data_IF_978890911528
#
_entry.id   IF_978890911528
#
_cell.length_a   1.000
_cell.length_b   1.000
_cell.length_c   1.000
_cell.angle_alpha   90.00
_cell.angle_beta   90.00
_cell.angle_gamma   90.00
#
_symmetry.space_group_name_H-M   'P 1'
#
loop_
_entity.id
_entity.type
_entity.pdbx_description
1 polymer ?
2 non-polymer ?
3 non-polymer ?
4 water ?
#
# COMPACT_ATOMS: atom_id res chain seq x y z
N UNK A 2 -1.14 12.09 25.50
CA UNK A 2 -2.10 12.59 24.46
C UNK A 2 -2.38 11.49 23.44
N UNK A 3 -3.51 11.62 22.75
CA UNK A 3 -3.90 10.63 21.75
C UNK A 3 -2.90 10.68 20.59
N UNK A 4 -2.40 11.88 20.29
CA UNK A 4 -1.42 12.07 19.23
C UNK A 4 -0.18 11.23 19.50
N UNK A 5 0.34 11.28 20.73
CA UNK A 5 1.52 10.51 21.09
C UNK A 5 1.25 9.01 21.01
N UNK A 6 0.04 8.62 21.38
CA UNK A 6 -0.37 7.21 21.36
C UNK A 6 -0.49 6.68 19.93
N UNK A 7 -1.03 7.52 19.04
CA UNK A 7 -1.19 7.14 17.65
C UNK A 7 0.18 7.05 16.97
N UNK A 8 1.02 8.03 17.24
CA UNK A 8 2.35 8.05 16.65
C UNK A 8 3.11 6.78 17.02
N UNK A 9 2.99 6.37 18.27
CA UNK A 9 3.67 5.16 18.73
C UNK A 9 3.09 3.93 18.04
N UNK A 10 1.77 3.86 17.96
CA UNK A 10 1.11 2.72 17.33
C UNK A 10 1.49 2.55 15.87
N UNK A 11 1.66 3.66 15.16
CA UNK A 11 2.00 3.58 13.75
C UNK A 11 3.50 3.63 13.45
N UNK A 12 4.31 3.78 14.51
CA UNK A 12 5.76 3.81 14.34
C UNK A 12 6.34 4.98 13.56
N UNK A 13 5.61 6.11 13.55
CA UNK A 13 6.06 7.30 12.84
C UNK A 13 7.16 8.07 13.57
N UNK A 14 8.02 8.73 12.81
CA UNK A 14 9.12 9.51 13.39
C UNK A 14 9.11 10.91 12.78
N UNK A 15 9.51 11.92 13.57
CA UNK A 15 9.55 13.31 13.13
C UNK A 15 10.44 13.51 11.90
N UNK A 16 11.58 12.83 11.89
CA UNK A 16 12.53 12.94 10.79
C UNK A 16 13.16 11.57 10.53
N UNK A 17 13.44 11.28 9.27
CA UNK A 17 14.06 10.01 8.90
C UNK A 17 15.19 10.25 7.90
N UNK A 18 16.09 9.28 7.80
CA UNK A 18 17.17 9.38 6.82
C UNK A 18 16.72 8.53 5.65
N UNK A 19 16.59 9.15 4.49
CA UNK A 19 16.13 8.45 3.29
C UNK A 19 16.86 7.15 3.01
N UNK A 20 18.17 7.23 2.77
CA UNK A 20 18.98 6.06 2.46
C UNK A 20 18.86 4.97 3.53
N UNK A 21 18.91 5.37 4.80
CA UNK A 21 18.80 4.39 5.88
C UNK A 21 17.45 3.67 5.84
N UNK A 22 16.38 4.39 5.53
CA UNK A 22 15.05 3.77 5.48
C UNK A 22 14.93 2.86 4.27
N UNK A 23 15.57 3.26 3.17
CA UNK A 23 15.58 2.46 1.96
C UNK A 23 16.17 1.09 2.29
N UNK A 24 17.32 1.10 2.98
CA UNK A 24 17.96 -0.16 3.36
C UNK A 24 17.11 -0.93 4.37
N UNK A 25 16.44 -0.24 5.29
CA UNK A 25 15.62 -0.93 6.27
C UNK A 25 14.51 -1.75 5.59
N UNK A 26 13.86 -1.16 4.59
CA UNK A 26 12.79 -1.85 3.86
C UNK A 26 13.32 -2.98 2.98
N UNK A 27 14.41 -2.71 2.27
CA UNK A 27 14.99 -3.73 1.39
C UNK A 27 15.49 -4.91 2.21
N UNK A 28 16.20 -4.63 3.29
CA UNK A 28 16.73 -5.70 4.13
C UNK A 28 15.60 -6.51 4.76
N UNK A 29 14.49 -5.84 5.02
CA UNK A 29 13.30 -6.47 5.59
C UNK A 29 12.76 -7.53 4.61
N UNK A 30 12.59 -7.11 3.37
CA UNK A 30 12.09 -8.01 2.34
C UNK A 30 13.04 -9.17 2.10
N UNK A 31 14.34 -8.88 2.05
CA UNK A 31 15.35 -9.92 1.83
C UNK A 31 15.33 -10.95 2.95
N UNK A 32 15.29 -10.45 4.19
CA UNK A 32 15.27 -11.32 5.36
C UNK A 32 14.02 -12.22 5.35
N UNK A 33 12.87 -11.65 5.02
CA UNK A 33 11.64 -12.44 4.99
C UNK A 33 11.74 -13.58 3.98
N UNK A 34 12.23 -13.27 2.78
CA UNK A 34 12.37 -14.28 1.74
C UNK A 34 13.38 -15.38 2.09
N UNK A 35 14.42 -15.04 2.84
CA UNK A 35 15.41 -16.03 3.25
C UNK A 35 14.91 -16.93 4.38
N UNK A 36 13.90 -16.44 5.10
CA UNK A 36 13.28 -17.16 6.21
C UNK A 36 12.20 -18.11 5.70
N UNK A 37 11.59 -17.73 4.57
CA UNK A 37 10.56 -18.52 3.93
C UNK A 37 11.00 -18.77 2.49
N UNK A 38 12.03 -19.62 2.32
CA UNK A 38 12.57 -19.93 1.00
C UNK A 38 11.63 -20.52 -0.05
N UNK A 39 10.39 -20.81 0.30
CA UNK A 39 9.46 -21.34 -0.70
C UNK A 39 8.86 -20.18 -1.50
N UNK A 40 9.06 -18.96 -1.02
CA UNK A 40 8.56 -17.78 -1.73
C UNK A 40 9.54 -17.47 -2.86
N UNK A 41 9.04 -17.47 -4.09
CA UNK A 41 9.89 -17.21 -5.25
C UNK A 41 9.55 -15.88 -5.94
N UNK A 42 8.44 -15.26 -5.55
CA UNK A 42 8.03 -14.03 -6.20
C UNK A 42 7.40 -13.00 -5.29
N UNK A 43 7.63 -11.73 -5.62
CA UNK A 43 7.03 -10.62 -4.90
C UNK A 43 6.04 -10.05 -5.92
N UNK A 44 4.78 -9.92 -5.52
CA UNK A 44 3.74 -9.39 -6.40
C UNK A 44 3.23 -8.05 -5.89
N UNK A 45 3.21 -7.07 -6.78
CA UNK A 45 2.76 -5.73 -6.44
C UNK A 45 1.98 -5.07 -7.56
N UNK A 46 0.84 -4.48 -7.22
CA UNK A 46 0.05 -3.79 -8.22
C UNK A 46 0.66 -2.41 -8.44
N UNK A 47 0.89 -2.04 -9.70
CA UNK A 47 1.49 -0.75 -10.03
C UNK A 47 0.43 0.17 -10.64
N UNK A 48 0.35 1.40 -10.13
CA UNK A 48 -0.64 2.36 -10.62
C UNK A 48 -0.04 3.63 -11.20
N UNK A 49 1.29 3.75 -11.15
CA UNK A 49 1.94 4.94 -11.68
C UNK A 49 1.99 6.10 -10.71
N UNK A 50 1.63 5.84 -9.47
CA UNK A 50 1.65 6.89 -8.45
C UNK A 50 2.79 6.75 -7.48
N UNK A 51 2.88 7.68 -6.52
CA UNK A 51 3.95 7.68 -5.54
C UNK A 51 4.17 6.37 -4.79
N UNK A 52 3.16 5.94 -4.03
CA UNK A 52 3.29 4.74 -3.22
C UNK A 52 3.69 3.45 -3.94
N UNK A 53 2.96 3.06 -4.98
CA UNK A 53 3.31 1.82 -5.69
C UNK A 53 4.65 1.91 -6.43
N UNK A 54 5.06 3.12 -6.82
CA UNK A 54 6.34 3.27 -7.51
C UNK A 54 7.48 3.07 -6.50
N UNK A 55 7.34 3.66 -5.32
CA UNK A 55 8.37 3.51 -4.29
C UNK A 55 8.46 2.05 -3.86
N UNK A 56 7.32 1.43 -3.55
CA UNK A 56 7.34 0.03 -3.13
C UNK A 56 7.94 -0.83 -4.22
N UNK A 57 7.53 -0.58 -5.47
CA UNK A 57 8.04 -1.35 -6.59
C UNK A 57 9.54 -1.29 -6.76
N UNK A 58 10.12 -0.10 -6.56
CA UNK A 58 11.55 0.05 -6.70
C UNK A 58 12.26 -0.75 -5.61
N UNK A 59 11.73 -0.69 -4.39
CA UNK A 59 12.32 -1.41 -3.27
C UNK A 59 12.24 -2.93 -3.49
N UNK A 60 11.11 -3.40 -4.02
CA UNK A 60 10.93 -4.82 -4.28
C UNK A 60 11.96 -5.33 -5.30
N UNK A 61 12.14 -4.60 -6.39
CA UNK A 61 13.09 -5.02 -7.42
C UNK A 61 14.50 -5.00 -6.88
N UNK A 62 14.81 -4.03 -6.02
CA UNK A 62 16.14 -3.94 -5.43
C UNK A 62 16.40 -5.15 -4.54
N UNK A 63 15.38 -5.56 -3.79
CA UNK A 63 15.50 -6.71 -2.90
C UNK A 63 15.73 -7.97 -3.70
N UNK A 64 14.97 -8.13 -4.78
CA UNK A 64 15.11 -9.31 -5.62
C UNK A 64 16.48 -9.31 -6.29
N UNK A 65 16.89 -8.15 -6.83
CA UNK A 65 18.18 -8.03 -7.48
C UNK A 65 19.32 -8.49 -6.57
N UNK A 66 19.32 -7.99 -5.32
CA UNK A 66 20.37 -8.35 -4.37
C UNK A 66 20.34 -9.82 -3.99
N UNK A 67 19.17 -10.36 -3.69
CA UNK A 67 19.05 -11.77 -3.32
C UNK A 67 19.58 -12.71 -4.41
N UNK A 68 19.35 -12.36 -5.67
CA UNK A 68 19.82 -13.18 -6.79
C UNK A 68 21.33 -13.26 -6.79
N UNK A 69 21.97 -12.10 -6.72
CA UNK A 69 23.43 -12.01 -6.73
C UNK A 69 24.03 -12.71 -5.51
N UNK A 70 23.38 -12.54 -4.36
CA UNK A 70 23.87 -13.13 -3.13
C UNK A 70 23.66 -14.65 -3.00
N UNK A 71 22.51 -15.15 -3.44
CA UNK A 71 22.21 -16.58 -3.33
C UNK A 71 22.44 -17.37 -4.61
N UNK A 72 22.39 -16.69 -5.75
CA UNK A 72 22.57 -17.36 -7.02
C UNK A 72 21.28 -17.96 -7.57
N UNK A 73 20.21 -17.86 -6.79
CA UNK A 73 18.91 -18.40 -7.19
C UNK A 73 18.31 -17.58 -8.34
N UNK A 74 18.34 -18.16 -9.53
CA UNK A 74 17.84 -17.51 -10.72
C UNK A 74 16.31 -17.54 -10.84
N UNK A 75 15.64 -18.27 -9.95
CA UNK A 75 14.18 -18.37 -10.01
C UNK A 75 13.41 -17.27 -9.30
N UNK A 76 14.09 -16.46 -8.48
CA UNK A 76 13.42 -15.38 -7.77
C UNK A 76 13.01 -14.28 -8.75
N UNK A 77 11.88 -13.65 -8.50
CA UNK A 77 11.45 -12.57 -9.38
C UNK A 77 10.41 -11.63 -8.82
N UNK A 78 10.45 -10.38 -9.30
CA UNK A 78 9.48 -9.38 -8.88
C UNK A 78 8.47 -9.27 -10.02
N UNK A 79 7.20 -9.37 -9.68
CA UNK A 79 6.15 -9.28 -10.68
C UNK A 79 5.30 -8.04 -10.47
N UNK A 80 5.41 -7.11 -11.41
CA UNK A 80 4.63 -5.88 -11.35
C UNK A 80 3.34 -6.17 -12.10
N UNK A 81 2.21 -5.83 -11.50
CA UNK A 81 0.92 -6.09 -12.13
C UNK A 81 0.14 -4.81 -12.40
N UNK A 82 -0.17 -4.55 -13.66
CA UNK A 82 -0.97 -3.39 -14.03
C UNK A 82 -2.40 -3.89 -13.98
N UNK A 83 -3.26 -3.16 -13.29
CA UNK A 83 -4.65 -3.58 -13.14
C UNK A 83 -5.63 -2.47 -13.55
N UNK A 84 -5.61 -2.09 -14.83
CA UNK A 84 -6.50 -1.04 -15.32
C UNK A 84 -7.98 -1.44 -15.37
N UNK A 85 -8.85 -0.46 -15.19
CA UNK A 85 -10.29 -0.67 -15.28
C UNK A 85 -10.63 -0.08 -16.66
N UNK A 86 -10.73 -0.94 -17.67
CA UNK A 86 -11.02 -0.45 -19.01
C UNK A 86 -9.77 0.16 -19.62
N UNK A 87 -9.84 1.43 -19.99
CA UNK A 87 -8.69 2.11 -20.58
C UNK A 87 -8.23 3.29 -19.72
N UNK A 91 -2.21 7.96 -18.77
CA UNK A 91 -1.61 6.70 -18.27
C UNK A 91 -0.24 6.40 -18.86
N UNK A 92 0.52 7.46 -19.15
CA UNK A 92 1.87 7.37 -19.68
C UNK A 92 2.79 7.30 -18.48
N UNK A 93 2.23 7.66 -17.33
CA UNK A 93 2.95 7.65 -16.07
C UNK A 93 3.32 6.23 -15.67
N UNK A 94 2.45 5.28 -16.02
CA UNK A 94 2.70 3.89 -15.68
C UNK A 94 3.92 3.38 -16.44
N UNK A 95 4.05 3.79 -17.68
CA UNK A 95 5.20 3.39 -18.49
C UNK A 95 6.47 3.97 -17.88
N UNK A 96 6.40 5.24 -17.49
CA UNK A 96 7.54 5.90 -16.87
C UNK A 96 7.92 5.18 -15.59
N UNK A 97 6.93 4.83 -14.79
CA UNK A 97 7.17 4.13 -13.52
C UNK A 97 7.88 2.81 -13.78
N UNK A 98 7.43 2.09 -14.81
CA UNK A 98 8.02 0.81 -15.19
C UNK A 98 9.47 1.01 -15.61
N UNK A 99 9.71 2.04 -16.40
CA UNK A 99 11.07 2.33 -16.87
C UNK A 99 11.99 2.63 -15.68
N UNK A 100 11.42 3.24 -14.65
CA UNK A 100 12.17 3.59 -13.45
C UNK A 100 12.44 2.37 -12.58
N UNK A 101 11.45 1.48 -12.47
CA UNK A 101 11.56 0.28 -11.65
C UNK A 101 12.36 -0.83 -12.33
N UNK A 102 12.19 -0.95 -13.65
CA UNK A 102 12.87 -2.01 -14.40
C UNK A 102 12.50 -3.36 -13.77
N UNK A 103 11.20 -3.66 -13.66
CA UNK A 103 10.73 -4.91 -13.06
C UNK A 103 11.08 -6.13 -13.91
N UNK A 104 11.24 -7.28 -13.25
CA UNK A 104 11.56 -8.52 -13.97
C UNK A 104 10.43 -8.92 -14.91
N UNK A 105 9.20 -8.70 -14.46
CA UNK A 105 8.05 -9.11 -15.26
C UNK A 105 6.90 -8.14 -15.03
N UNK A 106 6.14 -7.86 -16.09
CA UNK A 106 5.00 -6.97 -16.00
C UNK A 106 3.80 -7.69 -16.61
N UNK A 107 2.76 -7.90 -15.80
CA UNK A 107 1.55 -8.55 -16.27
C UNK A 107 0.45 -7.51 -16.27
N UNK A 108 -0.38 -7.50 -17.31
CA UNK A 108 -1.48 -6.55 -17.41
C UNK A 108 -2.81 -7.28 -17.37
N UNK A 109 -3.59 -7.02 -16.33
CA UNK A 109 -4.89 -7.66 -16.14
C UNK A 109 -5.97 -6.59 -16.07
N UNK A 110 -6.87 -6.62 -17.04
CA UNK A 110 -7.95 -5.66 -17.07
C UNK A 110 -9.11 -6.19 -16.24
N UNK A 111 -9.40 -5.51 -15.13
CA UNK A 111 -10.44 -5.94 -14.21
C UNK A 111 -11.87 -5.52 -14.55
N UNK A 112 -12.06 -4.79 -15.64
CA UNK A 112 -13.38 -4.32 -16.02
C UNK A 112 -14.40 -5.43 -16.23
N UNK A 113 -14.03 -6.46 -16.98
CA UNK A 113 -14.94 -7.55 -17.24
C UNK A 113 -15.48 -8.20 -15.99
N UNK A 114 -14.60 -8.46 -15.02
CA UNK A 114 -15.01 -9.10 -13.78
C UNK A 114 -15.89 -8.19 -12.94
N UNK A 115 -15.53 -6.92 -12.84
CA UNK A 115 -16.32 -5.96 -12.06
C UNK A 115 -17.73 -5.81 -12.63
N UNK A 116 -17.86 -5.76 -13.94
CA UNK A 116 -19.17 -5.62 -14.56
C UNK A 116 -19.98 -6.89 -14.31
N UNK A 117 -19.31 -8.03 -14.30
CA UNK A 117 -19.97 -9.30 -14.06
C UNK A 117 -20.48 -9.36 -12.62
N UNK A 118 -19.67 -8.90 -11.68
CA UNK A 118 -20.09 -8.90 -10.28
C UNK A 118 -21.29 -7.99 -10.10
N UNK A 119 -21.27 -6.83 -10.76
CA UNK A 119 -22.37 -5.90 -10.63
C UNK A 119 -23.66 -6.38 -11.27
N UNK A 120 -23.55 -7.16 -12.33
CA UNK A 120 -24.74 -7.67 -13.00
C UNK A 120 -25.42 -8.70 -12.09
N UNK A 121 -24.62 -9.57 -11.49
CA UNK A 121 -25.15 -10.59 -10.60
C UNK A 121 -25.86 -9.94 -9.42
N UNK A 122 -25.27 -8.87 -8.89
CA UNK A 122 -25.86 -8.15 -7.76
C UNK A 122 -27.15 -7.43 -8.16
N UNK A 123 -27.13 -6.80 -9.32
CA UNK A 123 -28.29 -6.10 -9.84
C UNK A 123 -29.49 -7.03 -9.98
N UNK A 124 -29.27 -8.20 -10.55
CA UNK A 124 -30.35 -9.16 -10.72
C UNK A 124 -30.94 -9.62 -9.39
N UNK A 125 -30.13 -9.56 -8.33
CA UNK A 125 -30.58 -9.96 -7.00
C UNK A 125 -31.35 -8.83 -6.34
N UNK A 126 -31.16 -7.61 -6.83
CA UNK A 126 -31.85 -6.46 -6.27
C UNK A 126 -30.95 -5.40 -5.67
N UNK A 127 -29.65 -5.55 -5.85
CA UNK A 127 -28.70 -4.59 -5.29
C UNK A 127 -27.97 -3.77 -6.35
N UNK A 128 -28.22 -2.47 -6.38
CA UNK A 128 -27.57 -1.58 -7.33
C UNK A 128 -26.48 -0.87 -6.53
N UNK A 129 -25.27 -0.78 -7.07
CA UNK A 129 -24.18 -0.12 -6.37
C UNK A 129 -24.07 1.36 -6.66
N UNK A 130 -23.57 2.10 -5.68
CA UNK A 130 -23.34 3.53 -5.83
C UNK A 130 -21.91 3.59 -6.35
N UNK A 131 -21.54 4.68 -7.01
CA UNK A 131 -20.18 4.77 -7.54
C UNK A 131 -19.15 4.56 -6.42
N UNK A 132 -19.49 5.03 -5.23
CA UNK A 132 -18.62 4.89 -4.07
C UNK A 132 -18.33 3.43 -3.75
N UNK A 133 -19.38 2.62 -3.65
CA UNK A 133 -19.23 1.21 -3.35
C UNK A 133 -18.55 0.47 -4.52
N UNK A 134 -18.79 0.94 -5.74
CA UNK A 134 -18.16 0.30 -6.89
C UNK A 134 -16.66 0.46 -6.79
N UNK A 135 -16.23 1.59 -6.22
CA UNK A 135 -14.80 1.86 -6.06
C UNK A 135 -14.14 0.82 -5.17
N UNK A 136 -14.82 0.43 -4.10
CA UNK A 136 -14.25 -0.58 -3.20
C UNK A 136 -14.26 -1.94 -3.86
N UNK A 137 -15.27 -2.16 -4.69
CA UNK A 137 -15.40 -3.41 -5.42
C UNK A 137 -14.20 -3.53 -6.37
N UNK A 138 -13.82 -2.41 -6.98
CA UNK A 138 -12.67 -2.42 -7.89
C UNK A 138 -11.42 -2.80 -7.10
N UNK A 139 -11.25 -2.18 -5.93
CA UNK A 139 -10.09 -2.46 -5.09
C UNK A 139 -10.01 -3.93 -4.71
N UNK A 140 -11.15 -4.53 -4.41
CA UNK A 140 -11.18 -5.94 -4.04
C UNK A 140 -10.92 -6.86 -5.22
N UNK A 141 -11.29 -6.45 -6.43
CA UNK A 141 -11.02 -7.28 -7.59
C UNK A 141 -9.51 -7.25 -7.84
N UNK A 142 -8.89 -6.10 -7.57
CA UNK A 142 -7.44 -5.98 -7.75
C UNK A 142 -6.73 -6.88 -6.73
N UNK A 143 -7.27 -6.98 -5.53
CA UNK A 143 -6.70 -7.85 -4.50
C UNK A 143 -6.82 -9.30 -5.00
N UNK A 144 -8.02 -9.67 -5.45
CA UNK A 144 -8.24 -11.02 -5.95
C UNK A 144 -7.24 -11.43 -7.04
N UNK A 145 -7.03 -10.54 -8.00
CA UNK A 145 -6.11 -10.78 -9.09
C UNK A 145 -4.69 -11.04 -8.60
N UNK A 146 -4.19 -10.15 -7.77
CA UNK A 146 -2.84 -10.30 -7.23
C UNK A 146 -2.68 -11.59 -6.43
N UNK A 147 -3.69 -11.96 -5.66
CA UNK A 147 -3.58 -13.21 -4.89
C UNK A 147 -3.60 -14.44 -5.78
N UNK A 148 -4.33 -14.38 -6.89
CA UNK A 148 -4.37 -15.51 -7.82
C UNK A 148 -2.98 -15.65 -8.45
N UNK A 149 -2.36 -14.51 -8.78
CA UNK A 149 -1.04 -14.52 -9.38
C UNK A 149 -0.01 -15.04 -8.37
N UNK A 150 -0.13 -14.62 -7.12
CA UNK A 150 0.80 -15.07 -6.09
C UNK A 150 0.65 -16.59 -5.90
N UNK A 151 -0.60 -17.05 -5.92
CA UNK A 151 -0.86 -18.46 -5.74
C UNK A 151 -0.27 -19.35 -6.83
N UNK A 152 -0.16 -18.81 -8.04
CA UNK A 152 0.40 -19.57 -9.16
C UNK A 152 1.90 -19.39 -9.35
N UNK A 153 2.47 -18.39 -8.67
CA UNK A 153 3.91 -18.12 -8.80
C UNK A 153 4.68 -18.26 -7.50
N UNK A 154 4.05 -18.88 -6.50
CA UNK A 154 4.71 -19.06 -5.21
C UNK A 154 5.18 -17.69 -4.67
N UNK A 155 4.28 -16.71 -4.69
CA UNK A 155 4.67 -15.41 -4.20
C UNK A 155 3.85 -14.90 -3.03
N UNK A 156 4.13 -13.66 -2.64
CA UNK A 156 3.39 -13.00 -1.56
C UNK A 156 3.03 -11.65 -2.14
N UNK A 157 1.93 -11.08 -1.63
CA UNK A 157 1.45 -9.79 -2.11
C UNK A 157 2.03 -8.66 -1.25
N UNK A 158 2.73 -7.74 -1.89
CA UNK A 158 3.33 -6.60 -1.21
C UNK A 158 2.33 -5.45 -1.18
N UNK A 159 2.18 -4.83 -0.02
CA UNK A 159 1.24 -3.72 0.13
C UNK A 159 1.97 -2.39 0.19
N UNK A 160 1.24 -1.32 -0.11
CA UNK A 160 1.82 0.03 -0.10
C UNK A 160 1.32 0.88 1.06
N UNK A 161 0.66 0.25 2.02
CA UNK A 161 0.14 0.97 3.19
C UNK A 161 1.25 1.66 3.98
N UNK A 162 1.01 2.92 4.33
CA UNK A 162 1.98 3.69 5.11
C UNK A 162 1.23 4.47 6.19
N UNK A 163 1.98 5.07 7.11
CA UNK A 163 1.38 5.82 8.21
C UNK A 163 0.31 6.85 7.84
N UNK A 164 0.53 7.58 6.76
CA UNK A 164 -0.41 8.62 6.35
C UNK A 164 -1.75 8.09 5.87
N UNK A 165 -1.80 6.81 5.55
CA UNK A 165 -3.04 6.19 5.10
C UNK A 165 -3.62 5.36 6.24
N UNK A 166 -2.73 4.74 7.01
CA UNK A 166 -3.17 3.91 8.13
C UNK A 166 -3.89 4.74 9.19
N UNK A 167 -3.39 5.95 9.45
CA UNK A 167 -3.98 6.82 10.46
C UNK A 167 -5.45 7.17 10.21
N UNK A 168 -5.84 7.31 8.95
CA UNK A 168 -7.23 7.64 8.62
C UNK A 168 -7.98 6.44 8.07
N UNK A 169 -7.31 5.32 7.93
CA UNK A 169 -7.95 4.13 7.39
C UNK A 169 -8.37 4.35 5.95
N UNK A 170 -7.59 5.15 5.23
CA UNK A 170 -7.90 5.48 3.85
C UNK A 170 -7.53 4.35 2.88
N UNK A 171 -8.13 3.19 3.07
CA UNK A 171 -7.90 2.04 2.20
C UNK A 171 -9.12 1.14 2.26
N UNK A 172 -9.30 0.34 1.22
CA UNK A 172 -10.44 -0.57 1.18
C UNK A 172 -10.17 -1.81 2.02
N UNK A 173 -11.08 -2.09 2.95
CA UNK A 173 -10.96 -3.25 3.82
C UNK A 173 -10.96 -4.50 2.95
N UNK A 174 -9.86 -5.23 2.99
CA UNK A 174 -9.68 -6.45 2.20
C UNK A 174 -9.60 -6.14 0.72
N UNK A 175 -9.29 -4.88 0.42
CA UNK A 175 -9.11 -4.43 -0.96
C UNK A 175 -7.60 -4.20 -1.06
N UNK A 176 -7.19 -2.95 -1.25
CA UNK A 176 -5.76 -2.66 -1.30
C UNK A 176 -5.18 -2.86 0.11
N UNK A 177 -6.04 -2.99 1.11
CA UNK A 177 -5.58 -3.24 2.46
C UNK A 177 -5.30 -4.72 2.66
N UNK A 178 -5.73 -5.53 1.70
CA UNK A 178 -5.51 -6.95 1.80
C UNK A 178 -4.19 -7.37 1.19
N UNK A 179 -3.14 -7.41 2.00
CA UNK A 179 -1.81 -7.77 1.53
C UNK A 179 -1.08 -8.67 2.52
N UNK A 180 0.09 -9.17 2.11
CA UNK A 180 0.88 -10.05 2.97
C UNK A 180 2.00 -9.34 3.72
N UNK A 181 2.67 -8.42 3.06
CA UNK A 181 3.78 -7.72 3.69
C UNK A 181 3.79 -6.26 3.23
N UNK A 182 3.97 -5.34 4.18
CA UNK A 182 3.95 -3.89 3.91
C UNK A 182 5.27 -3.21 4.27
N UNK A 183 6.18 -3.11 3.30
CA UNK A 183 7.48 -2.47 3.53
C UNK A 183 7.51 -0.96 3.76
N UNK A 184 6.41 -0.25 3.49
CA UNK A 184 6.40 1.19 3.69
C UNK A 184 5.80 1.62 5.02
N UNK A 185 5.14 0.68 5.70
CA UNK A 185 4.52 0.98 6.98
C UNK A 185 5.52 1.67 7.91
N UNK A 186 5.10 2.83 8.45
CA UNK A 186 5.83 3.70 9.38
C UNK A 186 6.12 5.09 8.78
N UNK A 187 6.22 5.16 7.45
CA UNK A 187 6.51 6.42 6.77
C UNK A 187 5.29 7.28 6.49
N UNK A 188 5.44 8.60 6.57
CA UNK A 188 4.32 9.48 6.27
C UNK A 188 4.45 9.88 4.79
N UNK A 189 3.46 10.60 4.27
CA UNK A 189 3.47 10.97 2.86
C UNK A 189 4.73 11.69 2.36
N UNK A 190 5.06 12.83 2.97
CA UNK A 190 6.23 13.57 2.52
C UNK A 190 7.52 12.76 2.65
N UNK A 191 7.60 11.87 3.64
CA UNK A 191 8.81 11.07 3.82
C UNK A 191 8.94 10.06 2.69
N UNK A 192 7.80 9.62 2.16
CA UNK A 192 7.83 8.70 1.05
C UNK A 192 8.46 9.41 -0.15
N UNK A 193 8.15 10.69 -0.29
CA UNK A 193 8.71 11.48 -1.41
C UNK A 193 10.23 11.57 -1.23
N UNK A 194 10.67 11.73 0.02
CA UNK A 194 12.10 11.82 0.32
C UNK A 194 12.82 10.61 -0.23
N UNK A 195 12.26 9.42 0.03
CA UNK A 195 12.88 8.20 -0.44
C UNK A 195 12.97 8.17 -1.96
N UNK A 196 11.89 8.54 -2.63
CA UNK A 196 11.90 8.54 -4.08
C UNK A 196 12.95 9.51 -4.62
N UNK A 197 13.05 10.69 -4.00
CA UNK A 197 14.04 11.66 -4.44
C UNK A 197 15.43 11.04 -4.33
N UNK A 198 15.68 10.37 -3.20
CA UNK A 198 16.95 9.70 -2.95
C UNK A 198 17.23 8.62 -3.99
N UNK A 199 16.17 8.07 -4.57
CA UNK A 199 16.32 7.01 -5.58
C UNK A 199 16.36 7.61 -6.97
N UNK A 200 16.29 8.93 -7.05
CA UNK A 200 16.34 9.67 -8.31
C UNK A 200 15.10 9.46 -9.17
N UNK A 201 13.96 9.23 -8.54
CA UNK A 201 12.72 9.01 -9.27
C UNK A 201 12.31 10.26 -10.05
N UNK A 202 11.89 10.09 -11.32
CA UNK A 202 11.49 11.27 -12.09
C UNK A 202 10.43 12.05 -11.32
N UNK A 203 10.75 13.30 -11.02
CA UNK A 203 9.89 14.18 -10.27
C UNK A 203 8.39 14.07 -10.53
N UNK A 204 7.99 14.03 -11.80
CA UNK A 204 6.58 13.97 -12.13
C UNK A 204 5.80 12.75 -11.60
N UNK A 205 6.50 11.68 -11.27
CA UNK A 205 5.84 10.48 -10.76
C UNK A 205 5.29 10.65 -9.34
N UNK A 206 5.86 11.58 -8.59
CA UNK A 206 5.40 11.81 -7.22
C UNK A 206 5.03 13.26 -6.94
N UNK A 207 4.75 14.00 -8.00
CA UNK A 207 4.37 15.40 -7.89
C UNK A 207 3.21 15.71 -8.84
N UNK A 224 -8.41 12.60 -1.47
CA UNK A 224 -8.86 13.73 -2.33
C UNK A 224 -10.17 14.35 -1.85
N UNK A 225 -10.07 15.37 -1.00
CA UNK A 225 -11.24 16.06 -0.48
C UNK A 225 -12.08 15.17 0.45
N UNK A 226 -11.94 13.86 0.28
CA UNK A 226 -12.67 12.90 1.11
C UNK A 226 -12.45 13.24 2.58
N UNK A 227 -11.19 13.44 2.93
CA UNK A 227 -10.81 13.79 4.30
C UNK A 227 -11.02 15.28 4.50
N UNK A 228 -11.22 15.70 5.74
CA UNK A 228 -11.41 17.11 6.00
C UNK A 228 -10.09 17.75 6.36
N UNK A 229 -9.00 17.16 5.86
CA UNK A 229 -7.65 17.64 6.13
C UNK A 229 -6.75 17.38 4.92
N UNK A 230 -5.59 18.03 4.90
CA UNK A 230 -4.65 17.85 3.79
C UNK A 230 -3.56 16.87 4.23
N UNK A 231 -2.78 16.39 3.27
CA UNK A 231 -1.70 15.47 3.62
C UNK A 231 -0.65 16.18 4.48
N UNK A 232 -0.49 17.48 4.29
CA UNK A 232 0.48 18.21 5.11
C UNK A 232 0.01 18.20 6.55
N UNK A 233 -1.30 18.33 6.76
CA UNK A 233 -1.88 18.31 8.11
C UNK A 233 -1.61 16.95 8.73
N UNK A 234 -1.85 15.90 7.94
CA UNK A 234 -1.62 14.54 8.41
C UNK A 234 -0.15 14.28 8.73
N UNK A 235 0.75 14.64 7.81
CA UNK A 235 2.17 14.42 8.06
C UNK A 235 2.67 15.22 9.26
N UNK A 236 2.22 16.46 9.40
CA UNK A 236 2.64 17.28 10.53
C UNK A 236 2.20 16.62 11.83
N UNK A 237 0.96 16.14 11.86
CA UNK A 237 0.42 15.48 13.05
C UNK A 237 1.26 14.24 13.39
N UNK A 238 1.59 13.46 12.37
CA UNK A 238 2.37 12.24 12.55
C UNK A 238 3.80 12.53 12.98
N UNK A 239 4.29 13.72 12.67
CA UNK A 239 5.63 14.14 13.02
C UNK A 239 5.66 14.76 14.43
N UNK A 240 4.51 14.76 15.10
CA UNK A 240 4.42 15.30 16.44
C UNK A 240 4.32 16.80 16.54
N UNK A 241 4.00 17.46 15.44
CA UNK A 241 3.91 18.91 15.44
C UNK A 241 2.58 19.42 15.97
N UNK A 242 2.59 20.66 16.44
CA UNK A 242 1.40 21.30 16.97
C UNK A 242 0.55 21.79 15.81
N UNK A 243 -0.63 21.23 15.67
CA UNK A 243 -1.54 21.60 14.60
C UNK A 243 -2.79 22.19 15.22
N UNK A 244 -3.60 22.93 14.45
CA UNK A 244 -4.82 23.52 14.99
C UNK A 244 -5.67 22.42 15.64
N UNK A 245 -6.22 22.70 16.82
CA UNK A 245 -7.02 21.73 17.56
C UNK A 245 -8.11 21.03 16.76
N UNK A 246 -8.82 21.76 15.92
CA UNK A 246 -9.88 21.12 15.15
C UNK A 246 -9.37 20.20 14.07
N UNK A 247 -8.13 20.41 13.63
CA UNK A 247 -7.53 19.54 12.62
C UNK A 247 -7.15 18.25 13.33
N UNK A 248 -6.62 18.38 14.55
CA UNK A 248 -6.25 17.21 15.35
C UNK A 248 -7.49 16.36 15.65
N UNK A 249 -8.61 17.02 15.93
CA UNK A 249 -9.85 16.31 16.25
C UNK A 249 -10.35 15.52 15.04
N UNK A 250 -10.28 16.13 13.86
CA UNK A 250 -10.72 15.47 12.63
C UNK A 250 -9.90 14.22 12.38
N UNK A 251 -8.58 14.35 12.51
CA UNK A 251 -7.67 13.24 12.28
C UNK A 251 -7.90 12.11 13.28
N UNK A 252 -8.09 12.48 14.54
CA UNK A 252 -8.32 11.50 15.59
C UNK A 252 -9.69 10.86 15.42
N UNK A 253 -10.63 11.61 14.86
CA UNK A 253 -11.98 11.09 14.65
C UNK A 253 -11.88 9.94 13.66
N UNK A 254 -11.15 10.16 12.56
CA UNK A 254 -10.95 9.15 11.54
C UNK A 254 -10.23 7.93 12.10
N UNK A 255 -9.21 8.18 12.93
CA UNK A 255 -8.44 7.10 13.52
C UNK A 255 -9.35 6.19 14.34
N UNK A 256 -10.09 6.79 15.27
CA UNK A 256 -11.00 6.06 16.14
C UNK A 256 -12.08 5.32 15.35
N UNK A 257 -12.59 5.96 14.31
CA UNK A 257 -13.63 5.36 13.50
C UNK A 257 -13.18 4.13 12.72
N UNK A 258 -11.91 4.10 12.33
CA UNK A 258 -11.38 3.01 11.51
C UNK A 258 -10.48 1.98 12.18
N UNK A 259 -10.56 1.86 13.49
CA UNK A 259 -9.75 0.89 14.20
C UNK A 259 -10.04 -0.54 13.70
N UNK A 260 -11.28 -0.80 13.29
CA UNK A 260 -11.63 -2.13 12.80
C UNK A 260 -10.85 -2.54 11.57
N UNK A 261 -10.35 -1.56 10.82
CA UNK A 261 -9.59 -1.84 9.61
C UNK A 261 -8.16 -2.26 9.89
N UNK A 262 -7.65 -1.88 11.07
CA UNK A 262 -6.28 -2.19 11.44
C UNK A 262 -6.16 -3.33 12.46
N UNK A 263 -7.22 -4.12 12.59
CA UNK A 263 -7.24 -5.24 13.53
C UNK A 263 -7.95 -6.42 12.87
N UNK A 264 -7.68 -7.66 13.33
CA UNK A 264 -8.33 -8.83 12.76
C UNK A 264 -9.82 -8.74 13.11
N UNK A 265 -10.67 -9.57 12.48
CA UNK A 265 -12.11 -9.54 12.77
C UNK A 265 -12.41 -9.57 14.28
N UNK A 266 -13.48 -8.87 14.67
CA UNK A 266 -13.88 -8.77 16.06
C UNK A 266 -14.48 -10.03 16.66
N UNK A 267 -14.05 -10.35 17.88
CA UNK A 267 -14.54 -11.53 18.58
C UNK A 267 -15.07 -11.12 19.94
N UNK A 268 -15.70 -12.06 20.65
CA UNK A 268 -16.26 -11.77 21.96
C UNK A 268 -15.16 -11.39 22.96
N UNK A 269 -13.91 -11.62 22.61
CA UNK A 269 -12.81 -11.30 23.51
C UNK A 269 -12.34 -9.86 23.43
N UNK A 270 -12.62 -9.20 22.31
CA UNK A 270 -12.21 -7.81 22.11
C UNK A 270 -12.97 -6.81 22.97
N UNK A 271 -12.27 -5.76 23.39
CA UNK A 271 -12.90 -4.73 24.20
C UNK A 271 -12.52 -3.33 23.74
N UNK A 272 -11.69 -3.25 22.70
CA UNK A 272 -11.26 -1.94 22.20
C UNK A 272 -12.43 -1.10 21.71
N UNK A 273 -13.45 -1.76 21.16
CA UNK A 273 -14.60 -1.04 20.64
C UNK A 273 -15.52 -0.54 21.75
N UNK A 274 -15.25 -0.98 22.97
CA UNK A 274 -16.07 -0.59 24.11
C UNK A 274 -15.61 0.72 24.75
N UNK A 275 -14.44 1.20 24.33
CA UNK A 275 -13.88 2.43 24.86
C UNK A 275 -14.26 3.65 24.02
X LIG B 1 -1.64 4.96 -1.76
X LIG C 1 -4.49 -21.44 1.22
X LIG C 1 -3.85 -21.18 2.52
X LIG C 1 -4.04 -22.60 0.42
X LIG C 1 -4.43 -20.12 0.30
X LIG C 1 -6.07 -21.57 1.49
X LIG C 1 -6.81 -22.65 0.90
X LIG C 1 -7.17 -23.70 1.95
X LIG C 1 -8.28 -23.21 2.73
X LIG C 1 -7.64 -24.99 1.28
X LIG C 1 -7.45 -26.12 2.13
X LIG C 1 -9.13 -24.70 1.12
X LIG C 1 -9.89 -25.90 0.97
X LIG C 1 -9.40 -24.08 2.50
X LIG C 1 -10.72 -23.40 2.57
X LIG C 1 -10.86 -22.11 2.06
X LIG C 1 -12.09 -21.44 2.11
X LIG C 1 -13.23 -22.01 2.65
X LIG C 1 -13.05 -23.42 3.20
X LIG C 1 -11.81 -24.06 3.14
X LIG C 1 -14.24 -24.16 3.83
X LIG C 1 -15.36 -23.67 3.80
X LIG C 1 -14.08 -25.25 4.39
X LIG C 1 -4.66 -18.66 0.94
X LIG C 1 -4.91 -17.73 -0.18
X LIG C 1 -5.67 -18.74 2.02
X LIG C 1 -3.21 -18.35 1.57
X LIG C 1 -2.05 -18.39 0.73
X LIG C 1 -1.48 -17.01 0.46
X LIG C 1 -1.09 -16.34 1.68
X LIG C 1 -0.19 -17.09 -0.36
X LIG C 1 -0.55 -17.13 -1.75
X LIG C 1 0.41 -15.73 -0.05
X LIG C 1 -0.29 -14.70 -0.73
X LIG C 1 0.14 -15.64 1.46
X LIG C 1 1.19 -16.32 2.25
X LIG C 1 2.01 -15.74 3.12
X LIG C 1 2.16 -14.47 3.52
X LIG C 1 3.06 -14.14 4.43
X LIG C 1 3.85 -15.06 4.96
X LIG C 1 3.75 -16.35 4.61
X LIG C 1 2.81 -16.73 3.66
X LIG C 1 2.46 -17.88 3.09
X LIG C 1 1.48 -17.62 2.24
X LIG C 1 4.55 -17.25 5.16
#
# INVERSE_FOLDING_TARGET
MTLQQQIIKALGAKPQINAEEEIRRSVDFLKSYLQTYPFIKSLVLGISGGQDSTLAGKLCQMAINELRLETGNESLQFIAVRLPYGVQADEQDCQDAIAFIQPDRVLTVNIKGAVLASEQALREAGIELSDFVRGNEKARERMKAQYSIAGMTSGVVVGTDHAAEAITGFFTKYGDGGTDINPLYRLNKRQGKQLLAALACPEHLYKKAPTADLEDDRPSLPDEVALGVTYDNIDDYLEGKNVPQQVARTIENWYLKTEHKRRPPITVFDDFWKK
MG MG
DND PN O11 O12 O3P O5D C5D C4D O4D C3D O3D C2D O2D C1D N1N C6N C5N C4N C3N C2N C7N O7N O8N PA O13 O14 O5B C5B C4B O4B C3B O3B C2B O2B C1B N9A C4A N3A C2A N1A C6A C5A N7A C8A N6A
#
